data_IF_531545350474
#
_entry.id   IF_531545350474
#
_cell.length_a   1.000
_cell.length_b   1.000
_cell.length_c   1.000
_cell.angle_alpha   90.00
_cell.angle_beta   90.00
_cell.angle_gamma   90.00
#
_symmetry.space_group_name_H-M   'P 1'
#
loop_
_entity.id
_entity.type
_entity.pdbx_description
1 polymer ?
#
# COMPACT_ATOMS: atom_id res chain seq x y z
N UNK A 1 22.03 10.25 -46.17
CA UNK A 1 22.50 9.65 -44.83
C UNK A 1 21.90 10.37 -43.31
N UNK A 2 21.87 11.38 -43.33
CA UNK A 2 21.04 11.91 -42.58
C UNK A 2 19.18 11.57 -41.72
N UNK A 3 19.15 11.42 -42.73
CA UNK A 3 17.47 10.98 -42.42
C UNK A 3 17.54 9.79 -41.68
N UNK A 4 18.42 8.64 -41.85
CA UNK A 4 18.17 7.77 -41.20
C UNK A 4 18.70 7.86 -40.36
N UNK A 5 19.46 8.41 -39.17
CA UNK A 5 20.02 8.94 -38.19
C UNK A 5 18.97 9.49 -36.96
N UNK A 6 17.83 10.50 -37.77
CA UNK A 6 16.51 10.68 -36.49
C UNK A 6 15.60 9.39 -37.00
N UNK A 7 15.49 8.65 -37.68
CA UNK A 7 14.75 7.56 -37.34
C UNK A 7 14.86 6.41 -36.66
N UNK A 8 15.83 6.65 -36.25
CA UNK A 8 16.70 5.64 -35.28
C UNK A 8 16.67 5.99 -33.71
N UNK A 9 16.96 7.63 -33.43
CA UNK A 9 16.73 7.65 -32.65
C UNK A 9 15.10 8.30 -31.68
N UNK A 10 14.01 8.44 -33.01
CA UNK A 10 12.82 8.65 -32.76
C UNK A 10 12.57 7.24 -32.04
N UNK A 11 12.84 6.07 -32.74
CA UNK A 11 12.46 4.43 -32.35
C UNK A 11 12.81 4.34 -30.54
N UNK A 12 14.06 4.65 -30.45
CA UNK A 12 14.81 4.54 -29.43
C UNK A 12 14.50 5.57 -28.16
N UNK A 13 13.54 6.58 -28.57
CA UNK A 13 13.11 7.35 -27.25
C UNK A 13 11.48 6.32 -27.26
N UNK A 14 10.99 6.13 -27.94
CA UNK A 14 9.59 5.31 -27.81
C UNK A 14 9.80 4.21 -27.28
N UNK A 15 11.10 3.22 -27.45
CA UNK A 15 11.14 2.26 -26.52
C UNK A 15 11.48 2.41 -25.29
N UNK A 16 12.42 3.52 -24.71
CA UNK A 16 12.94 3.71 -23.72
C UNK A 16 12.00 4.08 -22.75
N UNK A 17 10.57 4.77 -23.37
CA UNK A 17 9.72 5.67 -22.64
C UNK A 17 8.77 3.97 -22.20
N UNK A 18 8.42 3.29 -23.15
CA UNK A 18 7.52 2.10 -22.93
C UNK A 18 7.91 1.64 -21.44
N UNK A 19 9.42 1.39 -21.37
CA UNK A 19 10.21 0.56 -20.75
C UNK A 19 9.89 0.89 -18.89
N UNK A 20 9.85 2.06 -18.65
CA UNK A 20 9.83 2.72 -17.40
C UNK A 20 7.64 2.64 -16.54
N UNK A 21 6.92 2.17 -17.40
CA UNK A 21 5.70 1.63 -16.59
C UNK A 21 5.81 0.13 -16.18
N UNK A 22 6.73 -0.20 -15.51
CA UNK A 22 6.57 -1.58 -15.16
C UNK A 22 6.00 -1.44 -13.19
N UNK A 23 4.79 -1.47 -13.64
CA UNK A 23 3.58 -1.88 -12.47
C UNK A 23 4.01 -1.81 -10.99
N UNK A 24 4.45 -0.95 -10.42
CA UNK A 24 4.52 -1.01 -8.86
C UNK A 24 3.39 -1.47 -8.45
N UNK A 25 2.90 -2.64 -8.37
CA UNK A 25 2.11 -3.31 -7.67
C UNK A 25 1.97 -4.96 -7.46
N UNK A 26 3.07 -5.10 -6.27
CA UNK A 26 3.09 -6.19 -5.63
C UNK A 26 3.52 -5.52 -4.16
N UNK A 27 2.22 -5.30 -3.57
CA UNK A 27 2.41 -5.35 -1.92
C UNK A 27 0.63 -6.23 -1.79
N UNK A 28 1.44 -7.29 -1.57
CA UNK A 28 0.29 -8.15 -1.14
C UNK A 28 -0.05 -7.60 0.04
N UNK A 29 -1.12 -7.18 0.46
CA UNK A 29 -1.51 -6.78 2.47
C UNK A 29 -2.41 -8.36 2.99
N UNK A 30 -1.22 -8.11 3.60
CA UNK A 30 -2.13 -8.98 5.25
C UNK A 30 -2.47 -8.61 5.78
N UNK A 31 -3.12 -9.47 7.45
CA UNK A 31 -3.90 -8.51 8.39
C UNK A 31 -2.45 -9.18 9.14
N UNK A 32 -1.94 -8.02 9.92
CA UNK A 32 -0.53 -7.85 10.95
C UNK A 32 -1.31 -9.13 12.24
N UNK A 33 -2.13 -9.28 12.57
CA UNK A 33 -3.08 -9.91 13.56
C UNK A 33 -2.69 -11.62 13.40
N UNK A 34 -3.28 -12.02 12.01
CA UNK A 34 -3.97 -13.21 11.92
C UNK A 34 -3.57 -13.94 11.08
N UNK A 35 -2.44 -12.71 9.77
CA UNK A 35 -1.50 -13.35 8.70
C UNK A 35 -2.10 -13.33 7.51
N UNK A 36 -3.91 -13.60 7.59
CA UNK A 36 -4.56 -13.68 5.97
C UNK A 36 -4.71 -12.52 5.29
N UNK A 37 -4.49 -13.33 3.98
CA UNK A 37 -4.53 -12.16 2.96
C UNK A 37 -6.04 -11.56 2.05
N UNK A 38 -7.06 -12.41 3.01
CA UNK A 38 -8.30 -11.80 3.19
C UNK A 38 -8.93 -10.05 3.49
N UNK A 39 -8.34 -9.16 2.81
CA UNK A 39 -8.38 -7.96 3.19
C UNK A 39 -9.43 -7.02 2.32
N UNK A 40 -10.08 -6.66 3.10
CA UNK A 40 -11.03 -5.68 2.59
C UNK A 40 -10.08 -3.88 2.33
N UNK A 41 -10.07 -3.12 1.48
CA UNK A 41 -9.65 -1.73 1.23
C UNK A 41 -10.97 -0.73 1.29
N UNK A 42 -10.97 0.04 2.21
CA UNK A 42 -11.63 1.29 2.35
C UNK A 42 -11.41 2.25 2.02
N UNK A 43 -10.07 2.55 0.60
CA UNK A 43 -9.34 3.38 0.98
C UNK A 43 -8.13 3.98 1.94
N UNK A 44 -8.45 4.49 2.97
CA UNK A 44 -7.99 4.89 4.41
C UNK A 44 -7.06 3.86 5.43
N UNK A 45 -8.23 2.45 5.51
CA UNK A 45 -8.25 1.77 6.05
C UNK A 45 -8.24 0.39 5.34
N UNK A 46 -7.63 -0.52 6.06
CA UNK A 46 -7.85 -1.80 5.89
C UNK A 46 -8.83 -2.93 6.90
N UNK A 47 -9.62 -3.88 6.64
CA UNK A 47 -10.19 -4.82 7.28
C UNK A 47 -9.86 -5.98 7.00
N UNK A 48 -9.22 -6.79 7.94
CA UNK A 48 -9.22 -8.16 7.91
C UNK A 48 -10.78 -9.40 7.75
N UNK A 49 -11.13 -9.71 6.43
CA UNK A 49 -12.59 -10.84 6.43
C UNK A 49 -12.25 -11.81 7.70
N UNK A 50 -11.33 -12.18 7.94
CA UNK A 50 -10.89 -13.28 8.39
C UNK A 50 -11.27 -12.97 9.81
N UNK A 51 -10.47 -12.42 10.62
CA UNK A 51 -10.57 -11.65 12.25
C UNK A 51 -11.50 -10.39 12.40
N UNK A 52 -11.95 -9.29 11.13
CA UNK A 52 -12.39 -8.36 11.21
C UNK A 52 -11.89 -7.30 12.69
N UNK A 53 -10.01 -7.08 11.99
CA UNK A 53 -9.48 -6.29 12.70
C UNK A 53 -9.73 -5.13 11.84
N UNK A 54 -10.10 -3.82 11.97
CA UNK A 54 -9.97 -2.48 11.38
C UNK A 54 -8.69 -1.75 11.59
N UNK A 55 -7.38 -1.58 10.60
CA UNK A 55 -6.46 -0.77 11.10
C UNK A 55 -5.86 0.49 10.34
N UNK A 56 -5.34 0.95 10.26
CA UNK A 56 -5.14 2.15 9.55
C UNK A 56 -3.44 1.96 8.01
N UNK A 57 -4.25 1.82 6.79
CA UNK A 57 -2.82 1.53 6.11
C UNK A 57 -1.54 2.07 6.45
N UNK A 58 -1.45 3.35 7.00
CA UNK A 58 -0.23 4.37 7.60
C UNK A 58 0.28 3.43 8.59
N UNK A 59 -0.38 2.87 9.25
CA UNK A 59 -0.11 1.94 10.02
C UNK A 59 1.21 0.82 10.29
N UNK A 60 0.37 0.16 8.80
CA UNK A 60 1.17 -1.16 7.83
C UNK A 60 2.09 -1.06 7.60
N UNK A 61 2.67 0.13 7.02
CA UNK A 61 3.53 0.78 6.41
C UNK A 61 4.78 1.37 7.17
N UNK A 62 4.38 1.76 8.46
CA UNK A 62 5.32 2.34 9.64
C UNK A 62 5.76 1.47 11.02
N UNK A 63 4.98 0.68 11.28
CA UNK A 63 4.86 -0.51 12.34
C UNK A 63 5.48 -1.54 12.09
N UNK A 64 5.76 -2.45 13.19
CA UNK A 64 5.86 -4.05 13.15
C UNK A 64 4.75 -4.11 13.28
N UNK A 65 4.05 -5.92 12.80
CA UNK A 65 2.78 -6.03 13.17
C UNK A 65 2.19 -6.50 14.45
N UNK A 66 3.21 -6.78 15.35
CA UNK A 66 2.49 -6.48 16.44
C UNK A 66 2.29 -5.71 17.34
N UNK A 67 2.44 -4.13 16.59
CA UNK A 67 1.89 -2.65 16.78
C UNK A 67 0.88 -2.27 16.47
N UNK A 68 0.57 -2.91 15.41
CA UNK A 68 -0.62 -2.30 15.04
C UNK A 68 -1.92 -2.47 15.77
N UNK A 69 -2.57 -1.23 15.94
CA UNK A 69 -3.30 -1.09 17.20
C UNK A 69 -4.78 -1.18 15.78
N UNK A 70 -6.00 -2.20 16.40
CA UNK A 70 -6.80 -1.66 15.61
C UNK A 70 -7.57 -0.33 15.78
N UNK A 71 -8.83 0.25 14.90
CA UNK A 71 -9.13 1.39 15.04
C UNK A 71 -9.91 1.53 16.55
N UNK A 72 -10.21 0.48 17.01
CA UNK A 72 -11.19 0.24 18.51
C UNK A 72 -10.26 0.61 19.63
N UNK A 73 -8.95 -0.17 19.90
CA UNK A 73 -8.16 0.05 20.44
C UNK A 73 -7.75 1.55 20.50
N UNK A 74 -7.53 2.51 19.65
CA UNK A 74 -7.07 3.64 19.11
C UNK A 74 -8.05 4.74 20.24
N UNK A 75 -9.29 4.32 20.02
CA UNK A 75 -10.33 4.69 20.38
C UNK A 75 -10.74 4.57 21.98
N UNK A 76 -10.33 3.81 22.77
CA UNK A 76 -10.35 3.34 23.89
C UNK A 76 -9.06 4.14 24.31
N UNK A 77 -8.22 3.92 24.04
CA UNK A 77 -6.90 4.71 24.59
C UNK A 77 -7.09 6.51 24.31
N UNK A 78 -7.35 6.99 23.43
CA UNK A 78 -7.83 7.85 23.40
C UNK A 78 -8.60 8.63 24.26
N UNK A 79 -10.38 7.76 24.50
CA UNK A 79 -10.79 8.04 25.64
C UNK A 79 -10.92 8.17 27.40
N UNK A 80 -9.29 6.87 27.46
CA UNK A 80 -8.66 6.74 28.74
C UNK A 80 -7.93 8.29 29.01
N UNK A 81 -7.35 8.89 27.79
CA UNK A 81 -6.06 9.92 27.93
C UNK A 81 -7.24 11.06 28.16
N UNK A 82 -8.16 11.49 27.73
CA UNK A 82 -9.06 12.67 27.76
C UNK A 82 -10.04 12.75 28.74
N UNK A 83 -10.39 11.57 29.65
CA UNK A 83 -11.03 11.40 30.82
C UNK A 83 -9.86 12.11 32.12
N UNK A 84 -8.93 12.43 31.97
CA UNK A 84 -7.53 12.81 32.73
C UNK A 84 -7.37 14.28 32.58
#
# INVERSE_FOLDING_TARGET
MLRFLFISLTFFMVLFGALLTINKYEKEYYCPKCDSFEIYDYGTRFECMHCNLEFDKKDFKLLNNGDVLSVQEKLEIITILLDK
#
